data_IF_576184431752
#
_entry.id   IF_576184431752
#
_cell.length_a   1.000
_cell.length_b   1.000
_cell.length_c   1.000
_cell.angle_alpha   90.00
_cell.angle_beta   90.00
_cell.angle_gamma   90.00
#
_symmetry.space_group_name_H-M   'P 1'
#
loop_
_entity.id
_entity.type
_entity.pdbx_description
1 polymer ?
#
# COMPACT_ATOMS: atom_id res chain seq x y z
N UNK A 1 -7.45 18.49 9.66
CA UNK A 1 -8.29 18.44 8.95
C UNK A 1 -9.25 19.95 9.90
N UNK A 2 -10.37 20.22 9.02
CA UNK A 2 -10.96 21.40 9.79
C UNK A 2 -11.95 20.77 10.21
N UNK A 3 -13.18 21.28 11.19
CA UNK A 3 -14.18 20.93 12.04
C UNK A 3 -14.67 21.07 13.42
N UNK A 4 -15.34 20.71 13.61
CA UNK A 4 -15.63 20.40 15.46
C UNK A 4 -15.06 19.60 16.38
N UNK A 5 -14.32 20.22 16.62
CA UNK A 5 -13.42 18.58 17.46
C UNK A 5 -14.57 17.50 18.23
N UNK A 6 -15.54 18.58 18.85
CA UNK A 6 -16.29 17.29 19.87
C UNK A 6 -17.55 16.69 19.21
N UNK A 7 -18.06 17.05 17.57
CA UNK A 7 -18.37 16.04 16.90
C UNK A 7 -17.78 15.23 16.48
N UNK A 8 -16.35 15.00 16.25
CA UNK A 8 -15.65 14.09 15.55
C UNK A 8 -15.06 12.99 16.31
N UNK A 9 -15.24 13.57 18.05
CA UNK A 9 -14.90 12.71 18.69
C UNK A 9 -16.43 11.46 18.80
N UNK A 10 -17.35 12.27 18.76
CA UNK A 10 -18.67 11.57 19.29
C UNK A 10 -18.68 10.68 18.02
N UNK A 11 -18.38 10.83 16.47
CA UNK A 11 -18.38 10.32 15.51
C UNK A 11 -17.33 9.15 16.19
N UNK A 12 -16.32 9.28 16.54
CA UNK A 12 -15.26 8.46 16.75
C UNK A 12 -15.68 7.15 17.66
N UNK A 13 -16.07 7.78 19.04
CA UNK A 13 -17.30 6.72 19.53
C UNK A 13 -18.41 6.07 19.24
N UNK A 14 -18.94 6.40 18.03
CA UNK A 14 -19.85 5.50 17.67
C UNK A 14 -19.54 4.67 16.14
N UNK A 15 -18.22 5.11 15.92
CA UNK A 15 -17.86 3.75 15.16
C UNK A 15 -16.85 2.64 15.74
N UNK A 16 -15.81 3.09 16.24
CA UNK A 16 -14.63 2.27 16.91
C UNK A 16 -15.14 0.89 16.95
N UNK A 17 -16.86 0.74 18.09
CA UNK A 17 -17.06 -0.72 18.09
C UNK A 17 -17.36 -1.45 17.46
N UNK A 18 -17.24 -0.76 15.91
CA UNK A 18 -17.58 -1.10 14.31
C UNK A 18 -16.21 -1.93 13.89
N UNK A 19 -15.47 -0.62 13.87
CA UNK A 19 -14.28 -1.00 13.22
C UNK A 19 -13.17 -1.29 14.01
N UNK A 20 -13.35 -1.33 15.56
CA UNK A 20 -12.52 -2.72 16.70
C UNK A 20 -13.43 -3.41 17.27
N UNK A 21 -14.20 -4.29 16.95
CA UNK A 21 -15.52 -5.05 17.64
C UNK A 21 -14.15 -6.28 18.91
N UNK A 22 -14.50 -6.10 19.79
CA UNK A 22 -13.92 -6.39 21.19
C UNK A 22 -13.63 -7.99 20.78
N UNK A 23 -14.10 -8.75 20.22
CA UNK A 23 -13.49 -10.33 19.73
C UNK A 23 -12.87 -10.34 18.26
N UNK A 24 -12.60 -9.03 17.49
CA UNK A 24 -11.65 -9.02 16.53
C UNK A 24 -13.17 -9.18 15.29
N UNK A 25 -12.43 -9.23 14.08
CA UNK A 25 -13.05 -9.36 12.60
C UNK A 25 -13.23 -11.25 12.68
N UNK A 26 -14.52 -12.03 12.45
CA UNK A 26 -14.76 -13.03 12.29
C UNK A 26 -13.83 -13.42 11.12
N UNK A 27 -12.99 -14.63 10.65
CA UNK A 27 -12.88 -14.99 9.74
C UNK A 27 -13.35 -15.11 8.71
N UNK A 28 -14.26 -15.95 8.74
CA UNK A 28 -15.67 -15.41 7.63
C UNK A 28 -15.33 -14.10 6.73
N UNK A 29 -15.30 -13.30 7.44
CA UNK A 29 -15.61 -11.56 6.66
C UNK A 29 -13.83 -11.52 6.55
N UNK A 30 -12.88 -12.28 7.06
CA UNK A 30 -11.74 -11.71 6.40
C UNK A 30 -11.13 -12.47 5.19
N UNK A 31 -12.22 -13.69 4.91
CA UNK A 31 -12.01 -14.86 3.69
C UNK A 31 -12.74 -13.42 3.13
N UNK A 32 -13.66 -13.20 2.94
CA UNK A 32 -14.39 -12.26 1.71
C UNK A 32 -13.97 -11.08 1.54
N UNK A 33 -13.04 -10.67 2.38
CA UNK A 33 -11.94 -9.42 2.41
C UNK A 33 -11.17 -9.92 0.92
N UNK A 34 -10.30 -10.57 1.11
CA UNK A 34 -9.31 -11.47 0.29
C UNK A 34 -10.34 -11.89 -0.80
N UNK A 35 -11.23 -12.11 -0.91
CA UNK A 35 -11.64 -12.60 -2.11
C UNK A 35 -12.19 -11.27 -2.73
N UNK A 36 -12.22 -10.40 -2.52
CA UNK A 36 -12.56 -8.70 -2.83
C UNK A 36 -11.18 -8.24 -3.31
N UNK A 37 -10.42 -8.42 -2.77
CA UNK A 37 -9.01 -8.53 -2.99
C UNK A 37 -8.81 -8.84 -4.43
N UNK A 38 -8.97 -10.16 -4.38
CA UNK A 38 -8.27 -10.80 -5.55
C UNK A 38 -9.11 -10.40 -6.61
N UNK A 39 -10.62 -10.06 -6.63
CA UNK A 39 -11.17 -9.69 -7.94
C UNK A 39 -10.94 -8.56 -8.68
N UNK A 40 -10.20 -7.31 -7.68
CA UNK A 40 -10.05 -6.10 -7.86
C UNK A 40 -9.09 -6.12 -8.39
N UNK A 41 -8.12 -7.01 -7.64
CA UNK A 41 -6.29 -7.39 -9.02
C UNK A 41 -6.96 -7.65 -10.16
N UNK A 42 -7.61 -8.22 -11.06
CA UNK A 42 -8.21 -8.80 -11.64
C UNK A 42 -8.81 -7.97 -12.86
N UNK A 43 -9.64 -7.44 -12.26
CA UNK A 43 -10.60 -6.21 -12.94
C UNK A 43 -10.37 -5.02 -13.11
N UNK A 44 -9.74 -4.11 -12.39
CA UNK A 44 -9.23 -2.92 -11.81
C UNK A 44 -8.29 -2.45 -12.89
N UNK A 45 -7.67 -3.32 -12.89
CA UNK A 45 -5.96 -2.81 -13.70
C UNK A 45 -6.47 -2.66 -15.30
N UNK A 46 -6.23 -0.97 -15.68
CA UNK A 46 -6.68 -0.56 -16.89
C UNK A 46 -6.12 -1.80 -17.84
N UNK A 47 -6.92 -1.64 -19.08
CA UNK A 47 -6.83 -2.73 -20.40
C UNK A 47 -5.50 -1.72 -20.92
N UNK A 48 -4.15 -2.91 -20.71
CA UNK A 48 -3.25 -2.89 -21.86
C UNK A 48 -2.22 -2.25 -21.06
N UNK A 49 -2.24 -2.14 -19.54
CA UNK A 49 -1.20 -1.03 -18.52
C UNK A 49 -0.64 -2.20 -17.66
N UNK A 50 1.01 -1.92 -17.79
CA UNK A 50 1.53 -3.40 -17.60
C UNK A 50 1.66 -3.30 -15.74
N UNK A 51 1.19 -4.36 -15.72
CA UNK A 51 1.14 -4.56 -13.74
C UNK A 51 2.32 -4.54 -13.40
N UNK A 52 3.84 -4.36 -14.24
CA UNK A 52 4.92 -4.69 -13.01
C UNK A 52 5.24 -3.17 -13.19
N UNK A 53 4.88 -2.02 -13.71
CA UNK A 53 5.18 -0.45 -13.88
C UNK A 53 3.89 0.33 -12.96
N UNK A 54 2.41 -0.49 -12.49
CA UNK A 54 1.66 0.14 -12.42
C UNK A 54 1.49 0.66 -10.41
N UNK A 55 2.03 1.59 -10.27
CA UNK A 55 1.82 2.34 -8.80
C UNK A 55 1.30 1.83 -8.08
N UNK A 56 -0.41 1.99 -8.70
CA UNK A 56 -1.13 1.66 -7.64
C UNK A 56 -1.58 0.33 -7.30
N UNK A 57 -2.13 -0.24 -8.37
CA UNK A 57 -3.17 -1.48 -8.47
C UNK A 57 -2.27 -2.61 -9.07
N UNK A 58 -0.76 -2.22 -9.46
CA UNK A 58 -0.14 -3.48 -9.23
C UNK A 58 0.65 -3.90 -8.89
N UNK A 59 1.65 -5.35 -9.16
CA UNK A 59 2.04 -6.45 -8.33
C UNK A 59 2.63 -5.48 -7.69
N UNK A 60 2.61 -6.20 -5.86
CA UNK A 60 3.48 -5.20 -4.72
C UNK A 60 2.88 -3.74 -4.63
N UNK A 61 2.07 -2.54 -5.49
CA UNK A 61 2.62 -1.44 -5.30
C UNK A 61 1.47 -1.26 -4.26
N UNK A 62 0.90 0.51 -4.51
CA UNK A 62 0.24 0.74 -2.59
C UNK A 62 -0.85 -0.01 -2.47
N UNK A 63 -1.79 -0.42 -3.58
CA UNK A 63 -2.91 -0.78 -2.65
C UNK A 63 -2.79 -2.44 -2.70
N UNK A 64 -1.42 -3.26 -2.59
CA UNK A 64 -1.56 -4.29 -1.79
C UNK A 64 -0.64 -4.11 -0.21
N UNK A 65 0.45 -2.73 -0.47
CA UNK A 65 0.44 -2.95 0.54
C UNK A 65 -0.48 -2.69 1.82
N UNK A 66 -1.27 -1.68 1.32
CA UNK A 66 -2.42 -1.05 1.62
C UNK A 66 -3.45 -2.01 2.08
N UNK A 67 -4.05 -2.54 1.73
CA UNK A 67 -4.77 -3.89 1.94
C UNK A 67 -4.53 -4.42 2.75
N UNK A 68 -2.97 -4.88 2.87
CA UNK A 68 -2.24 -5.92 4.33
C UNK A 68 -2.44 -5.09 5.40
N UNK A 69 -1.73 -4.16 5.05
CA UNK A 69 -1.79 -3.34 6.67
C UNK A 69 -3.14 -3.66 6.89
N UNK A 70 -4.48 -3.15 5.98
CA UNK A 70 -6.15 -2.78 6.78
C UNK A 70 -6.20 -3.93 7.24
N UNK A 71 -6.05 -5.13 6.52
CA UNK A 71 -6.50 -6.89 6.86
C UNK A 71 -5.87 -6.97 8.35
N UNK A 72 -4.92 -6.57 8.84
CA UNK A 72 -3.86 -6.44 10.28
C UNK A 72 -4.67 -5.95 10.94
N UNK A 73 -5.22 -4.49 10.54
CA UNK A 73 -6.03 -3.66 11.54
C UNK A 73 -7.47 -4.25 11.93
N UNK A 74 -7.52 -5.17 10.87
CA UNK A 74 -9.49 -5.59 10.93
C UNK A 74 -8.97 -6.61 11.90
N UNK A 75 -7.84 -7.62 11.71
CA UNK A 75 -7.56 -8.83 12.95
C UNK A 75 -7.15 -8.59 13.96
N UNK A 76 -6.52 -7.68 14.10
CA UNK A 76 -5.60 -7.14 15.54
C UNK A 76 -5.92 -6.14 16.08
N UNK A 77 -6.14 -5.07 15.44
CA UNK A 77 -6.55 -3.34 16.17
C UNK A 77 -7.72 -3.47 17.38
N UNK A 78 -8.30 -4.78 17.33
CA UNK A 78 -9.08 -4.79 18.63
C UNK A 78 -8.28 -5.05 19.77
N UNK A 79 -7.28 -5.75 20.22
CA UNK A 79 -5.87 -5.98 20.71
C UNK A 79 -5.00 -5.27 20.67
N UNK A 80 -4.76 -4.73 19.49
CA UNK A 80 -3.62 -3.58 19.40
C UNK A 80 -3.91 -2.39 19.56
N UNK A 81 -3.93 -1.57 20.28
CA UNK A 81 -4.41 -0.21 20.08
C UNK A 81 -3.65 0.97 19.15
N UNK A 82 -2.17 0.24 18.96
CA UNK A 82 -1.37 1.30 18.11
C UNK A 82 -1.84 1.03 16.48
N UNK A 83 -2.39 -0.13 16.39
CA UNK A 83 -2.90 -0.37 14.89
C UNK A 83 -3.90 0.83 14.79
N UNK A 84 -4.84 1.44 15.30
CA UNK A 84 -5.78 2.11 15.38
C UNK A 84 -5.63 3.28 14.81
N UNK A 85 -4.60 3.75 13.80
CA UNK A 85 -4.31 4.97 13.48
C UNK A 85 -4.59 4.33 11.67
N UNK A 86 -5.05 5.76 11.16
CA UNK A 86 -5.37 5.94 9.63
C UNK A 86 -3.90 6.16 8.20
N UNK A 87 -3.03 5.38 8.95
CA UNK A 87 -1.68 6.09 8.39
C UNK A 87 -1.04 4.75 8.09
N UNK A 88 -0.87 4.49 6.76
CA UNK A 88 -0.09 3.03 6.40
C UNK A 88 0.82 2.65 6.87
N UNK A 89 1.95 3.20 6.91
CA UNK A 89 2.92 2.96 6.97
C UNK A 89 3.11 3.48 8.88
N UNK A 90 2.14 3.98 10.07
CA UNK A 90 2.70 4.06 11.30
C UNK A 90 1.80 2.75 11.32
N UNK A 91 0.83 2.18 11.06
CA UNK A 91 0.04 0.95 11.21
C UNK A 91 1.21 -0.57 10.74
N UNK A 92 1.71 -0.26 9.89
CA UNK A 92 2.23 -1.30 9.47
C UNK A 92 3.67 -1.70 10.74
N UNK A 93 4.60 0.12 11.22
CA UNK A 93 5.53 -0.27 11.81
C UNK A 93 4.86 -0.72 13.31
N UNK A 94 3.50 0.05 13.92
CA UNK A 94 2.88 -0.97 14.92
C UNK A 94 2.76 -2.24 15.00
N UNK A 95 2.55 -3.30 13.97
CA UNK A 95 1.95 -4.55 13.59
C UNK A 95 3.37 -5.00 13.51
N UNK A 96 4.68 -4.65 13.05
CA UNK A 96 5.44 -5.17 13.11
C UNK A 96 6.58 -5.17 15.17
N UNK A 97 6.23 -3.90 15.57
CA UNK A 97 6.36 -3.70 16.95
C UNK A 97 5.82 -4.61 17.74
N UNK A 98 4.32 -4.91 17.20
CA UNK A 98 3.61 -5.87 18.00
C UNK A 98 3.63 -7.57 17.79
N UNK A 99 4.67 -7.63 16.50
CA UNK A 99 5.43 -9.54 16.42
C UNK A 99 4.45 -9.70 15.85
N UNK A 100 3.41 -8.81 15.00
CA UNK A 100 1.86 -9.42 13.72
C UNK A 100 3.00 -9.60 12.62
N UNK A 101 3.95 -8.88 12.19
CA UNK A 101 4.93 -8.98 11.23
C UNK A 101 6.43 -9.14 11.55
N UNK A 102 6.80 -9.77 10.46
CA UNK A 102 8.53 -10.02 11.00
C UNK A 102 8.90 -8.69 9.94
N UNK A 103 9.86 -8.34 11.32
CA UNK A 103 10.61 -6.84 10.56
C UNK A 103 11.21 -6.98 9.35
N UNK A 104 11.59 -7.66 8.32
CA UNK A 104 11.98 -7.45 7.13
C UNK A 104 11.10 -7.79 5.98
N UNK A 105 9.61 -7.94 6.60
CA UNK A 105 8.40 -8.10 5.72
C UNK A 105 7.91 -6.48 5.53
N UNK A 106 7.89 -6.00 7.35
CA UNK A 106 7.57 -4.90 6.68
C UNK A 106 8.35 -3.52 6.39
N UNK A 107 9.76 -3.95 6.18
CA UNK A 107 10.85 -3.05 5.75
C UNK A 107 10.40 -2.91 4.22
N UNK A 108 10.41 -4.20 3.70
CA UNK A 108 10.21 -4.24 2.44
C UNK A 108 9.06 -3.55 1.83
N UNK A 109 7.72 -4.24 2.69
CA UNK A 109 5.96 -3.52 2.74
C UNK A 109 6.69 -1.81 2.38
N UNK A 110 6.98 -1.45 3.56
CA UNK A 110 7.41 0.12 3.84
C UNK A 110 8.46 0.61 2.37
N UNK A 111 9.60 -0.04 2.06
CA UNK A 111 10.15 0.66 1.13
C UNK A 111 9.31 0.07 -0.14
N UNK A 112 8.51 -0.50 -0.77
CA UNK A 112 7.51 -0.48 -1.60
C UNK A 112 6.68 0.67 -1.54
N UNK A 113 5.95 0.92 -0.61
CA UNK A 113 5.17 1.97 -0.57
C UNK A 113 5.62 3.14 -0.67
N UNK A 114 6.39 3.64 0.32
CA UNK A 114 7.39 4.81 -0.12
C UNK A 114 7.58 5.30 -1.33
N UNK A 115 8.63 3.91 -2.46
CA UNK A 115 8.95 4.16 -4.05
C UNK A 115 7.86 4.24 -4.68
N UNK A 116 6.63 4.20 -4.47
CA UNK A 116 5.56 3.75 -5.34
C UNK A 116 4.80 5.03 -5.49
N UNK A 117 4.81 5.81 -3.95
CA UNK A 117 4.15 6.72 -3.94
C UNK A 117 5.25 8.08 -4.04
N UNK A 118 6.26 7.84 -4.00
CA UNK A 118 7.72 9.00 -4.77
C UNK A 118 7.32 8.95 -6.49
N UNK A 119 7.20 7.89 -6.86
CA UNK A 119 6.93 7.42 -8.16
C UNK A 119 5.62 8.81 -8.99
N UNK A 120 4.80 8.02 -8.00
CA UNK A 120 3.36 9.16 -8.45
C UNK A 120 3.67 10.68 -8.60
N UNK A 121 4.57 10.82 -6.95
CA UNK A 121 4.22 12.50 -7.27
C UNK A 121 5.48 12.94 -8.56
N UNK A 122 6.32 11.98 -8.62
CA UNK A 122 7.39 12.61 -9.82
C UNK A 122 6.40 12.65 -11.32
N UNK A 123 5.48 11.03 -11.33
CA UNK A 123 4.95 11.49 -12.69
C UNK A 123 3.71 12.47 -12.35
N UNK A 124 3.38 12.96 -11.51
CA UNK A 124 2.68 14.28 -11.27
C UNK A 124 2.91 15.73 -11.47
N UNK A 125 4.40 15.82 -11.73
CA UNK A 125 5.17 16.92 -11.05
C UNK A 125 5.74 17.14 -13.03
N UNK A 126 6.60 15.78 -13.28
CA UNK A 126 6.70 15.63 -14.69
C UNK A 126 6.34 16.07 -15.71
N UNK A 127 4.51 15.44 -15.77
CA UNK A 127 3.47 15.47 -16.91
C UNK A 127 2.52 16.58 -16.40
N UNK A 128 2.53 17.15 -14.91
CA UNK A 128 1.53 18.24 -14.63
C UNK A 128 0.28 17.13 -14.41
N UNK A 129 -0.04 16.13 -14.63
CA UNK A 129 -0.84 15.48 -14.23
C UNK A 129 -0.95 14.01 -13.78
N UNK A 130 -1.54 13.86 -12.88
CA UNK A 130 -1.46 12.43 -12.14
C UNK A 130 -1.18 11.09 -12.85
N UNK A 131 -0.56 10.40 -12.52
CA UNK A 131 -0.63 8.97 -12.79
C UNK A 131 -0.37 7.86 -12.00
N UNK A 132 -0.51 6.81 -12.41
CA UNK A 132 -0.75 5.63 -11.59
C UNK A 132 0.09 4.43 -12.05
N UNK A 133 0.66 4.75 -13.48
CA UNK A 133 1.88 4.00 -14.03
C UNK A 133 3.39 4.96 -14.61
N UNK A 134 4.33 4.10 -14.59
CA UNK A 134 5.36 5.14 -15.42
C UNK A 134 4.90 5.44 -16.57
N UNK A 135 5.61 6.36 -17.06
CA UNK A 135 5.61 7.04 -18.26
C UNK A 135 5.92 6.00 -19.39
N UNK A 136 5.05 5.88 -20.40
CA UNK A 136 5.65 5.03 -21.66
C UNK A 136 6.80 6.13 -22.78
N UNK A 137 6.58 7.23 -22.49
CA UNK A 137 7.67 8.38 -23.13
C UNK A 137 8.47 8.20 -22.65
N UNK A 138 10.25 8.35 -23.10
CA UNK A 138 11.26 7.95 -22.86
C UNK A 138 11.72 9.16 -21.97
N UNK A 139 11.44 10.43 -22.50
CA UNK A 139 11.83 11.80 -21.59
C UNK A 139 11.01 12.40 -20.87
N UNK A 140 9.61 11.71 -20.40
CA UNK A 140 9.09 11.85 -19.42
C UNK A 140 9.46 10.56 -18.47
N UNK A 141 10.07 9.47 -18.49
CA UNK A 141 10.61 8.64 -17.90
C UNK A 141 11.84 9.30 -17.83
N UNK A 142 12.78 9.49 -18.39
CA UNK A 142 13.57 10.05 -18.25
C UNK A 142 13.77 11.38 -16.40
N UNK A 143 12.67 12.40 -16.98
CA UNK A 143 11.86 13.35 -15.98
C UNK A 143 11.42 12.44 -14.66
N UNK A 144 11.26 11.34 -14.57
CA UNK A 144 10.68 10.80 -13.38
C UNK A 144 12.41 10.47 -12.64
N UNK A 145 12.85 9.35 -13.27
CA UNK A 145 14.35 9.38 -12.63
C UNK A 145 15.03 10.55 -12.15
N UNK A 146 14.98 11.45 -12.90
CA UNK A 146 16.16 12.48 -12.49
C UNK A 146 15.72 13.07 -11.61
N UNK A 147 14.26 12.98 -11.17
CA UNK A 147 13.11 14.10 -9.99
C UNK A 147 13.50 12.94 -9.03
N UNK A 148 13.66 12.11 -8.82
CA UNK A 148 13.87 10.87 -7.63
C UNK A 148 15.48 10.76 -7.32
N UNK A 149 16.11 11.13 -8.05
CA UNK A 149 17.68 11.34 -7.94
C UNK A 149 18.52 10.24 -8.51
N UNK A 150 18.17 9.45 -9.60
CA UNK A 150 18.39 8.55 -10.15
C UNK A 150 20.14 9.16 -11.07
N UNK A 151 19.84 10.66 -11.69
CA UNK A 151 20.28 11.01 -13.01
C UNK A 151 20.10 11.15 -13.93
N UNK A 152 20.68 11.30 -14.81
CA UNK A 152 20.36 11.53 -16.23
C UNK A 152 20.89 10.15 -16.86
N UNK A 153 20.21 9.30 -17.89
CA UNK A 153 20.39 8.21 -18.55
C UNK A 153 20.36 7.25 -17.48
N UNK A 154 19.80 7.13 -16.06
CA UNK A 154 19.49 5.48 -15.37
C UNK A 154 18.29 5.66 -15.55
N UNK A 155 17.17 5.55 -15.86
CA UNK A 155 15.92 5.25 -16.33
C UNK A 155 15.54 3.84 -15.99
N UNK A 156 16.78 3.04 -16.58
CA UNK A 156 16.65 1.76 -16.40
C UNK A 156 16.24 1.39 -14.96
N UNK A 157 17.62 1.82 -14.29
CA UNK A 157 17.99 1.17 -13.04
C UNK A 157 16.81 1.57 -12.24
N UNK A 158 15.95 2.81 -12.35
CA UNK A 158 15.22 3.05 -11.28
C UNK A 158 13.86 1.99 -11.48
N UNK A 159 13.75 1.91 -13.18
CA UNK A 159 12.36 0.37 -13.16
C UNK A 159 12.98 -1.03 -12.60
N UNK A 160 13.99 -1.08 -12.94
CA UNK A 160 14.68 -2.46 -12.37
C UNK A 160 14.48 -2.08 -10.78
N UNK A 161 15.27 -1.35 -9.94
CA UNK A 161 15.09 -1.36 -8.82
C UNK A 161 13.53 -1.11 -8.25
N UNK A 162 12.43 -0.65 -8.87
CA UNK A 162 11.32 -0.43 -8.79
C UNK A 162 10.36 -1.46 -9.19
N UNK A 163 10.80 -2.55 -10.20
CA UNK A 163 10.32 -4.11 -9.93
C UNK A 163 11.15 -5.03 -9.10
N UNK A 164 11.95 -4.67 -8.78
CA UNK A 164 12.70 -5.70 -7.47
C UNK A 164 12.05 -5.35 -6.13
N UNK A 165 11.64 -3.94 -5.91
CA UNK A 165 11.01 -3.72 -4.42
C UNK A 165 9.52 -4.25 -4.47
N UNK A 166 9.15 -3.96 -5.62
CA UNK A 166 7.91 -4.78 -5.30
C UNK A 166 7.21 -6.41 -5.72
N UNK A 167 8.40 -6.86 -6.54
CA UNK A 167 8.46 -8.02 -6.29
C UNK A 167 8.64 -8.74 -4.88
N UNK A 168 9.39 -8.17 -4.24
CA UNK A 168 9.66 -8.92 -2.75
C UNK A 168 8.58 -8.19 -2.32
N UNK A 169 8.05 -7.00 -2.11
CA UNK A 169 6.36 -6.85 -1.73
C UNK A 169 5.35 -7.68 -1.91
N UNK A 170 5.49 -8.20 -3.19
CA UNK A 170 4.06 -8.93 -3.67
C UNK A 170 4.84 -10.04 -2.87
N UNK A 171 5.73 -10.82 -2.87
CA UNK A 171 6.22 -11.96 -1.72
C UNK A 171 5.79 -12.15 -0.36
N UNK A 172 5.86 -10.91 -0.10
CA UNK A 172 5.16 -10.22 1.79
C UNK A 172 4.06 -10.98 1.80
N UNK A 173 3.45 -9.87 0.61
CA UNK A 173 1.65 -10.07 0.63
C UNK A 173 1.17 -11.32 0.47
N UNK A 174 1.64 -11.86 -0.04
CA UNK A 174 0.97 -13.36 -0.79
C UNK A 174 1.11 -14.12 0.92
N UNK A 175 2.58 -14.20 1.92
CA UNK A 175 2.37 -14.44 2.86
C UNK A 175 1.47 -14.06 3.89
N UNK A 176 1.42 -12.30 3.79
CA UNK A 176 0.54 -11.83 5.17
C UNK A 176 -0.82 -11.91 4.71
N UNK A 177 -0.94 -11.36 3.90
CA UNK A 177 -2.47 -11.38 3.17
C UNK A 177 -3.28 -12.74 2.79
N UNK A 178 -2.81 -13.61 1.83
CA UNK A 178 -3.07 -14.98 1.79
C UNK A 178 -3.37 -16.07 2.16
N UNK A 179 -1.82 -15.92 2.95
CA UNK A 179 -1.33 -16.99 3.88
C UNK A 179 -0.95 -18.23 2.94
N UNK A 180 -0.58 -18.12 1.95
CA UNK A 180 0.51 -18.96 1.09
C UNK A 180 1.80 -18.60 1.22
N UNK A 181 2.60 -20.14 1.26
CA UNK A 181 3.81 -20.10 1.27
C UNK A 181 4.54 -20.61 -0.50
#
# INVERSE_FOLDING_TARGET
MAGDPELGERFRELIDPLRYPGTGVPERDLMEIRRIKARIETERLPRGADPTTHTKIGRGGLADVEWTVQLLQLRHGHAVPDLRTTRTRAALAAAAAAGLVEQEDAEVLDAAWVLASRVRAAVMLVRGRAGDSFPGDARELAGVARYLGYGVGHSGELLDDYRRTTRRARHAVERLFYGTE
#
